data_IF_595007663748
#
_entry.id   IF_595007663748
#
_cell.length_a   1.000
_cell.length_b   1.000
_cell.length_c   1.000
_cell.angle_alpha   90.00
_cell.angle_beta   90.00
_cell.angle_gamma   90.00
#
_symmetry.space_group_name_H-M   'P 1'
#
loop_
_entity.id
_entity.type
_entity.pdbx_description
1 polymer ?
#
# COMPACT_ATOMS: atom_id res chain seq x y z
N UNK A 1 5.46 -19.67 -11.16
CA UNK A 1 6.62 -19.63 -10.21
C UNK A 1 6.98 -17.71 -10.30
N UNK A 2 7.72 -16.82 -10.22
CA UNK A 2 8.31 -15.97 -10.81
C UNK A 2 9.40 -15.61 -9.30
N UNK A 3 10.76 -15.05 -9.67
CA UNK A 3 11.91 -14.64 -8.97
C UNK A 3 12.14 -13.92 -8.88
N UNK A 4 12.64 -12.78 -8.41
CA UNK A 4 13.39 -11.21 -9.09
C UNK A 4 14.45 -11.32 -7.72
N UNK A 5 15.58 -10.31 -8.34
CA UNK A 5 16.68 -9.90 -6.90
C UNK A 5 17.13 -8.67 -7.94
N UNK A 6 17.14 -7.39 -6.76
CA UNK A 6 17.35 -6.19 -6.95
C UNK A 6 18.30 -5.63 -6.24
N UNK A 7 19.47 -5.14 -6.52
CA UNK A 7 20.54 -4.54 -6.26
C UNK A 7 20.56 -2.90 -6.60
N UNK A 8 21.03 -2.21 -5.58
CA UNK A 8 20.34 -0.47 -5.71
C UNK A 8 22.00 -0.31 -4.64
N UNK A 9 23.23 0.56 -5.66
CA UNK A 9 23.92 1.33 -4.69
C UNK A 9 23.46 3.00 -4.63
N UNK A 10 23.64 3.06 -3.70
CA UNK A 10 23.84 4.84 -3.47
C UNK A 10 25.34 5.34 -3.11
N UNK A 11 25.58 6.23 -3.55
CA UNK A 11 26.82 7.01 -2.41
C UNK A 11 26.53 8.26 -2.55
N UNK A 12 26.81 8.80 -1.39
CA UNK A 12 26.38 10.26 -0.95
C UNK A 12 28.09 10.76 -0.38
N UNK A 13 28.34 11.36 -0.81
CA UNK A 13 29.95 12.82 -0.87
C UNK A 13 29.06 13.68 -0.13
N UNK A 14 29.02 13.80 1.39
CA UNK A 14 29.35 14.96 1.83
C UNK A 14 30.34 15.48 2.40
N UNK A 15 30.69 16.78 1.75
CA UNK A 15 31.86 17.66 2.34
C UNK A 15 31.25 18.86 3.57
N UNK A 16 31.75 18.24 4.44
CA UNK A 16 31.37 19.48 5.77
C UNK A 16 33.16 19.55 6.50
N UNK A 17 33.94 21.09 6.61
CA UNK A 17 35.02 21.13 7.50
C UNK A 17 36.27 20.52 7.18
N UNK A 18 36.43 20.25 5.90
CA UNK A 18 37.54 19.80 5.40
C UNK A 18 37.81 18.14 5.01
N UNK A 19 36.76 17.44 6.32
CA UNK A 19 36.31 15.84 6.48
C UNK A 19 35.38 15.44 5.36
N UNK A 20 36.35 14.85 4.84
CA UNK A 20 35.45 14.02 3.30
C UNK A 20 34.43 12.85 3.87
N UNK A 21 33.78 12.75 4.24
CA UNK A 21 32.57 11.85 4.28
C UNK A 21 32.35 11.08 3.47
N UNK A 22 32.39 9.89 2.74
CA UNK A 22 32.05 8.75 1.84
C UNK A 22 30.57 8.43 2.69
N UNK A 23 29.41 8.27 2.69
CA UNK A 23 28.42 7.28 3.09
C UNK A 23 27.81 6.82 2.08
N UNK A 24 28.25 5.10 1.22
CA UNK A 24 27.70 4.60 0.39
C UNK A 24 26.49 3.61 1.53
N UNK A 25 25.16 3.73 0.33
CA UNK A 25 24.12 3.31 0.93
C UNK A 25 24.02 2.06 0.26
N UNK A 26 23.63 0.85 0.45
CA UNK A 26 23.67 -0.07 -0.70
C UNK A 26 22.11 -1.19 -0.03
N UNK A 27 21.15 -1.64 -1.29
CA UNK A 27 20.23 -2.09 -0.89
C UNK A 27 20.38 -3.56 -2.16
N UNK A 28 19.94 -4.38 -0.77
CA UNK A 28 20.06 -5.76 -1.67
C UNK A 28 18.17 -6.31 -1.18
N UNK A 29 17.72 -6.74 -2.43
CA UNK A 29 16.49 -7.22 -2.37
C UNK A 29 15.86 -8.39 -3.00
N UNK A 30 15.02 -9.07 -2.64
CA UNK A 30 14.96 -10.48 -3.08
C UNK A 30 13.61 -11.00 -2.94
N UNK A 31 13.32 -10.92 -3.94
CA UNK A 31 11.17 -11.32 -3.91
C UNK A 31 10.85 -12.80 -4.60
N UNK A 32 10.23 -13.19 -4.29
CA UNK A 32 9.75 -14.79 -4.71
C UNK A 32 7.95 -15.02 -4.43
N UNK A 33 7.87 -15.29 -6.04
CA UNK A 33 6.47 -15.23 -6.01
C UNK A 33 5.62 -17.02 -6.29
N UNK A 34 4.95 -17.04 -5.54
CA UNK A 34 5.01 -18.41 -5.45
C UNK A 34 3.43 -18.84 -6.12
N UNK A 35 2.77 -19.56 -7.16
CA UNK A 35 1.18 -19.75 -7.01
C UNK A 35 0.53 -20.58 -6.74
N UNK A 36 0.06 -20.78 -5.94
CA UNK A 36 -0.58 -21.47 -4.77
C UNK A 36 -2.05 -22.02 -5.19
N UNK A 37 -2.29 -21.96 -6.86
CA UNK A 37 -3.71 -22.20 -7.20
C UNK A 37 -4.25 -23.75 -6.89
N UNK A 38 -3.12 -24.68 -6.75
CA UNK A 38 -3.29 -26.09 -6.46
C UNK A 38 -3.98 -26.24 -5.10
N UNK A 39 -3.76 -25.51 -4.33
CA UNK A 39 -4.15 -25.27 -2.77
C UNK A 39 -5.26 -24.38 -2.77
N UNK A 40 -5.59 -23.32 -2.99
CA UNK A 40 -6.47 -22.21 -3.29
C UNK A 40 -6.19 -21.53 -4.44
N UNK A 41 -7.79 -21.92 -4.65
CA UNK A 41 -8.36 -20.72 -6.09
C UNK A 41 -7.63 -19.76 -6.36
N UNK A 42 -7.00 -19.15 -7.66
CA UNK A 42 -6.40 -17.70 -7.55
C UNK A 42 -5.74 -17.42 -6.30
N UNK A 43 -4.94 -18.06 -5.71
CA UNK A 43 -3.97 -17.51 -4.32
C UNK A 43 -2.44 -17.12 -5.03
N UNK A 44 -1.88 -16.39 -4.24
CA UNK A 44 -0.55 -16.70 -4.68
C UNK A 44 0.64 -16.27 -3.20
N UNK A 45 1.20 -16.69 -2.57
CA UNK A 45 2.33 -16.39 -1.96
C UNK A 45 3.47 -15.55 -2.23
N UNK A 46 3.48 -14.48 -1.53
CA UNK A 46 5.14 -13.42 -1.25
C UNK A 46 5.68 -13.70 -0.35
N UNK A 47 7.34 -13.86 -1.07
CA UNK A 47 8.42 -13.31 0.17
C UNK A 47 9.37 -12.90 -0.37
N UNK A 48 9.35 -11.55 0.16
CA UNK A 48 10.00 -10.57 0.11
C UNK A 48 11.43 -10.46 1.41
N UNK A 49 12.36 -10.41 0.61
CA UNK A 49 13.43 -10.06 1.97
C UNK A 49 14.81 -8.89 1.03
N UNK A 50 14.70 -7.78 1.98
CA UNK A 50 15.80 -6.56 1.71
C UNK A 50 16.47 -6.28 2.75
N UNK A 51 17.72 -5.95 2.55
CA UNK A 51 18.95 -6.13 3.51
C UNK A 51 19.52 -4.76 2.99
N UNK A 52 19.80 -3.52 3.93
CA UNK A 52 20.78 -2.40 3.79
C UNK A 52 21.67 -2.30 4.76
N UNK A 53 22.89 -1.47 3.62
CA UNK A 53 24.18 -1.57 4.71
C UNK A 53 24.33 -0.55 5.57
N UNK A 54 24.29 -0.81 6.96
CA UNK A 54 24.09 -0.15 7.91
C UNK A 54 23.12 -0.13 8.57
N UNK A 55 22.06 -0.35 7.96
CA UNK A 55 20.82 -0.39 8.41
C UNK A 55 19.57 -1.72 8.70
N UNK A 56 18.90 -1.91 8.60
CA UNK A 56 17.82 -3.19 9.05
C UNK A 56 17.77 -4.42 8.01
N UNK A 57 17.77 -5.22 8.16
CA UNK A 57 17.46 -6.36 7.18
C UNK A 57 15.54 -6.97 7.62
N UNK A 58 15.10 -6.92 6.47
CA UNK A 58 13.52 -6.58 6.61
C UNK A 58 12.96 -8.17 6.01
N UNK A 59 12.26 -8.60 6.13
CA UNK A 59 11.67 -10.17 5.91
C UNK A 59 9.66 -10.10 5.75
N UNK A 60 9.59 -10.32 5.01
CA UNK A 60 7.73 -9.27 4.59
C UNK A 60 7.56 -11.05 3.93
N UNK A 61 6.57 -11.27 4.34
CA UNK A 61 5.98 -13.00 3.99
C UNK A 61 4.44 -12.25 3.86
N UNK A 62 3.87 -12.18 2.26
CA UNK A 62 2.69 -12.42 2.09
C UNK A 62 1.86 -13.50 1.07
N UNK A 63 0.66 -13.22 1.36
CA UNK A 63 -0.46 -14.28 1.05
C UNK A 63 -1.78 -13.59 0.63
N UNK A 64 -1.85 -13.43 -1.01
CA UNK A 64 -2.61 -12.62 -1.68
C UNK A 64 -3.72 -13.51 -2.88
N UNK A 65 -4.79 -13.14 -2.76
CA UNK A 65 -5.73 -13.76 -3.94
C UNK A 65 -6.49 -12.88 -4.34
N UNK A 66 -7.36 -13.72 -5.39
CA UNK A 66 -8.78 -13.23 -5.61
C UNK A 66 -9.86 -14.12 -5.57
N UNK A 67 -10.73 -13.84 -5.06
CA UNK A 67 -12.52 -14.64 -4.53
C UNK A 67 -13.46 -14.38 -5.97
N UNK A 68 -14.80 -15.04 -5.43
CA UNK A 68 -16.04 -15.03 -6.37
C UNK A 68 -15.75 -15.57 -7.97
N UNK A 69 -16.71 -15.69 -8.17
CA UNK A 69 -16.47 -16.73 -9.33
C UNK A 69 -16.23 -15.87 -11.10
N UNK A 70 -16.09 -14.47 -10.64
CA UNK A 70 -15.42 -13.44 -11.06
C UNK A 70 -14.32 -12.26 -10.84
N UNK A 71 -13.66 -13.27 -9.94
CA UNK A 71 -12.71 -12.58 -9.65
C UNK A 71 -12.77 -11.28 -8.81
N UNK A 72 -13.82 -11.09 -8.39
CA UNK A 72 -13.84 -9.16 -8.36
C UNK A 72 -13.78 -9.19 -7.02
N UNK A 73 -13.18 -10.02 -5.78
CA UNK A 73 -12.81 -9.90 -4.68
C UNK A 73 -11.79 -9.80 -4.58
N UNK A 74 -10.82 -9.28 -4.03
CA UNK A 74 -9.17 -8.81 -4.45
C UNK A 74 -9.08 -9.14 -2.35
N UNK A 75 -7.77 -10.05 -1.58
CA UNK A 75 -7.77 -10.11 -0.83
C UNK A 75 -6.28 -10.48 -0.26
N UNK A 76 -5.71 -9.81 0.52
CA UNK A 76 -4.07 -10.01 0.76
C UNK A 76 -4.19 -9.75 2.28
N UNK A 77 -2.91 -10.37 3.11
CA UNK A 77 -2.53 -10.13 4.15
C UNK A 77 -0.82 -10.37 3.81
N UNK A 78 -0.14 -9.39 4.83
CA UNK A 78 0.98 -9.66 4.71
C UNK A 78 1.87 -9.57 5.92
N UNK A 79 3.13 -9.87 6.40
CA UNK A 79 3.53 -10.07 7.11
C UNK A 79 5.00 -9.56 7.50
N UNK A 80 5.53 -8.41 8.51
CA UNK A 80 6.87 -8.29 7.79
C UNK A 80 7.51 -8.37 9.68
N UNK A 81 8.78 -8.52 9.37
CA UNK A 81 9.70 -8.29 10.12
C UNK A 81 11.20 -7.72 10.07
N UNK A 82 11.43 -6.73 10.82
CA UNK A 82 12.58 -6.13 10.69
C UNK A 82 13.73 -6.98 12.11
N UNK A 83 14.69 -6.87 11.70
CA UNK A 83 15.99 -7.41 12.67
C UNK A 83 16.57 -6.46 13.41
N UNK A 84 16.67 -4.82 12.70
CA UNK A 84 17.03 -4.03 13.46
C UNK A 84 15.53 -3.39 13.79
N UNK A 85 15.92 -2.91 15.90
CA UNK A 85 15.15 -2.70 16.21
C UNK A 85 13.75 -3.49 16.57
N UNK A 86 13.66 -4.54 16.32
CA UNK A 86 13.17 -5.95 16.47
C UNK A 86 11.35 -5.57 16.09
N UNK A 87 11.42 -4.91 15.29
CA UNK A 87 10.00 -4.64 14.77
C UNK A 87 9.16 -5.13 14.11
N UNK A 88 7.94 -5.62 14.64
CA UNK A 88 6.64 -6.64 13.65
C UNK A 88 5.64 -5.41 13.22
N UNK A 89 5.31 -5.76 12.04
CA UNK A 89 4.15 -5.21 11.22
C UNK A 89 3.18 -6.00 10.32
N UNK A 90 2.39 -5.51 10.10
CA UNK A 90 1.66 -6.76 9.69
C UNK A 90 0.28 -5.82 9.00
N UNK A 91 -0.45 -6.31 7.55
CA UNK A 91 -1.58 -5.76 7.14
C UNK A 91 -2.70 -7.10 6.48
N UNK A 92 -3.67 -6.59 6.48
CA UNK A 92 -4.56 -7.23 5.90
C UNK A 92 -5.53 -6.23 4.95
N UNK A 93 -5.96 -6.64 3.76
CA UNK A 93 -6.22 -5.53 2.69
C UNK A 93 -7.50 -6.98 1.75
N UNK A 94 -8.59 -5.80 1.66
CA UNK A 94 -9.46 -6.59 0.97
C UNK A 94 -10.24 -5.31 0.23
N UNK A 95 -10.60 -5.47 -1.12
CA UNK A 95 -10.98 -4.73 -2.12
C UNK A 95 -12.49 -5.69 -3.09
N UNK A 96 -13.27 -4.96 -3.46
CA UNK A 96 -14.22 -6.02 -3.87
C UNK A 96 -14.80 -4.83 -5.10
N UNK A 97 -14.45 -5.26 -6.27
CA UNK A 97 -14.82 -4.71 -7.32
C UNK A 97 -16.33 -5.08 -8.12
N UNK A 98 -17.32 -4.30 -7.72
CA UNK A 98 -18.69 -4.07 -8.38
C UNK A 98 -18.73 -3.84 -9.92
N UNK A 99 -19.65 -4.30 -10.52
CA UNK A 99 -20.48 -3.43 -11.54
C UNK A 99 -21.12 -1.63 -11.57
N UNK A 100 -21.03 -1.94 -10.57
CA UNK A 100 -21.52 -0.14 -10.29
C UNK A 100 -20.52 0.36 -9.31
N UNK A 101 -19.37 0.04 -8.93
CA UNK A 101 -18.51 0.73 -7.74
C UNK A 101 -17.43 -0.46 -6.93
N UNK A 102 -16.79 -0.02 -6.27
CA UNK A 102 -15.58 -0.51 -5.60
C UNK A 102 -15.34 -0.43 -4.16
N UNK A 103 -15.59 -1.11 -3.37
CA UNK A 103 -15.31 -1.00 -1.78
C UNK A 103 -14.01 -1.93 -1.54
N UNK A 104 -13.36 -0.69 -0.55
CA UNK A 104 -11.87 -1.46 -0.02
C UNK A 104 -11.67 -0.98 1.65
N UNK A 105 -11.34 -2.10 1.61
CA UNK A 105 -11.40 -1.91 3.44
C UNK A 105 -9.90 -2.96 3.49
N UNK A 106 -8.98 -1.97 4.70
CA UNK A 106 -7.85 -2.83 5.04
C UNK A 106 -7.60 -2.58 6.79
N UNK A 107 -6.86 -3.10 7.22
CA UNK A 107 -6.33 -3.01 8.30
C UNK A 107 -4.36 -3.20 8.55
N UNK A 108 -3.81 -2.62 9.41
CA UNK A 108 -2.66 -2.59 9.25
C UNK A 108 -1.91 -2.38 10.70
N UNK A 109 -0.86 -2.72 11.00
CA UNK A 109 -0.24 -2.54 12.30
C UNK A 109 0.98 -2.38 11.95
N UNK A 110 1.42 -1.84 12.79
CA UNK A 110 3.26 -1.90 13.09
C UNK A 110 3.38 -1.30 14.79
N UNK A 111 4.87 -1.10 14.85
CA UNK A 111 5.11 -1.65 16.61
C UNK A 111 4.20 -0.15 16.94
N UNK A 112 4.38 0.54 16.62
CA UNK A 112 4.11 2.03 17.14
C UNK A 112 2.35 2.57 17.00
N UNK A 113 1.91 2.00 15.57
CA UNK A 113 1.24 2.36 15.30
C UNK A 113 -0.07 1.67 14.59
N UNK A 114 -1.65 1.92 14.77
CA UNK A 114 -2.32 0.53 14.26
C UNK A 114 -3.27 1.62 13.23
N UNK A 115 -3.88 1.13 12.51
CA UNK A 115 -4.26 2.16 11.06
C UNK A 115 -5.39 1.08 10.36
N UNK A 116 -6.75 2.11 10.31
CA UNK A 116 -7.84 1.51 9.77
C UNK A 116 -7.93 1.79 8.55
N UNK A 117 -8.38 1.79 7.02
CA UNK A 117 -8.94 2.38 5.98
C UNK A 117 -10.05 1.58 5.42
N UNK A 118 -11.26 2.36 4.94
CA UNK A 118 -12.28 2.01 4.59
C UNK A 118 -12.31 2.76 3.16
N UNK A 119 -12.70 2.76 1.82
CA UNK A 119 -13.04 3.49 1.02
C UNK A 119 -14.29 2.59 -0.05
N UNK A 120 -14.69 3.61 -0.31
CA UNK A 120 -16.37 2.70 -0.87
C UNK A 120 -16.11 3.89 -2.15
N UNK A 121 -16.09 3.38 -3.89
CA UNK A 121 -15.56 4.67 -4.80
C UNK A 121 -16.91 3.85 -5.72
N UNK A 122 -17.84 4.80 -6.41
CA UNK A 122 -18.77 4.34 -7.56
C UNK A 122 -19.65 5.68 -8.38
N UNK A 123 -19.82 5.69 -9.44
CA UNK A 123 -20.56 6.63 -10.33
C UNK A 123 -22.28 5.99 -10.57
N UNK A 124 -22.92 7.28 -10.07
CA UNK A 124 -23.75 7.03 -10.60
C UNK A 124 -24.64 7.51 -11.59
N UNK A 125 -24.90 6.74 -13.09
CA UNK A 125 -25.48 7.70 -13.84
C UNK A 125 -26.86 7.81 -13.64
N UNK A 126 -27.52 8.96 -13.38
CA UNK A 126 -28.70 9.05 -13.03
C UNK A 126 -29.13 9.43 -14.48
N UNK A 127 -29.62 8.53 -15.09
CA UNK A 127 -30.64 9.13 -16.65
C UNK A 127 -32.23 9.68 -15.96
N UNK A 128 -31.64 11.09 -15.60
CA UNK A 128 -33.05 12.03 -15.68
C UNK A 128 -32.97 12.83 -17.08
N UNK A 129 -34.25 12.09 -17.80
CA UNK A 129 -34.66 12.95 -19.14
C UNK A 129 -34.94 14.36 -18.06
N UNK A 130 -34.11 15.24 -18.28
CA UNK A 130 -34.19 16.38 -17.77
C UNK A 130 -33.05 17.19 -18.04
N UNK A 131 -33.22 17.86 -19.03
CA UNK A 131 -32.26 19.54 -19.25
C UNK A 131 -30.82 19.60 -18.83
N UNK A 132 -29.69 19.15 -19.44
CA UNK A 132 -28.70 20.50 -19.59
C UNK A 132 -28.17 20.98 -18.31
N UNK A 133 -26.94 21.39 -18.18
CA UNK A 133 -25.79 21.75 -17.24
C UNK A 133 -25.09 20.63 -17.02
N UNK A 134 -23.67 20.89 -17.51
CA UNK A 134 -22.78 20.07 -16.84
C UNK A 134 -22.20 20.30 -15.93
N UNK A 135 -21.94 19.83 -14.42
CA UNK A 135 -21.35 19.84 -13.11
C UNK A 135 -20.72 18.83 -12.64
N UNK A 136 -19.79 18.15 -12.57
CA UNK A 136 -19.20 17.10 -11.71
C UNK A 136 -18.63 17.52 -10.40
N UNK A 137 -18.81 16.71 -9.59
CA UNK A 137 -18.08 16.56 -8.21
C UNK A 137 -17.95 15.51 -8.22
N UNK A 138 -17.05 15.81 -7.12
CA UNK A 138 -15.78 14.28 -6.62
C UNK A 138 -15.56 15.00 -5.64
N UNK A 139 -16.21 13.89 -4.55
CA UNK A 139 -15.72 14.48 -2.97
C UNK A 139 -14.94 13.36 -2.70
N UNK A 140 -13.53 13.78 -2.14
CA UNK A 140 -12.26 13.10 -1.75
C UNK A 140 -11.69 13.51 -0.15
N UNK A 141 -12.17 12.56 0.26
CA UNK A 141 -12.14 12.65 1.97
C UNK A 141 -10.85 12.00 1.88
N UNK A 142 -10.14 13.03 2.93
CA UNK A 142 -8.03 13.09 3.23
C UNK A 142 -8.38 13.03 4.87
N UNK A 143 -7.82 12.07 5.70
CA UNK A 143 -7.68 11.82 7.25
C UNK A 143 -6.56 12.19 7.27
N UNK A 144 -5.92 13.35 7.96
CA UNK A 144 -4.81 13.67 8.56
C UNK A 144 -4.73 14.11 10.23
N UNK A 145 -4.89 13.11 10.69
CA UNK A 145 -5.02 12.96 12.81
C UNK A 145 -3.80 14.21 13.06
N UNK A 146 -3.85 15.24 13.53
CA UNK A 146 -2.89 15.59 14.56
C UNK A 146 -3.95 16.36 15.29
N UNK A 147 -3.97 16.29 16.89
CA UNK A 147 -4.41 16.60 18.35
C UNK A 147 -5.08 18.42 18.17
N UNK A 148 -5.98 17.84 18.18
CA UNK A 148 -7.25 18.83 18.65
C UNK A 148 -8.43 19.30 17.46
N UNK A 149 -9.48 18.92 17.39
CA UNK A 149 -10.79 18.67 16.57
C UNK A 149 -11.25 20.30 16.65
N UNK A 150 -10.94 20.40 15.57
CA UNK A 150 -11.87 21.94 14.92
C UNK A 150 -11.73 21.58 13.38
N UNK A 151 -12.80 21.19 12.81
CA UNK A 151 -13.41 20.81 11.39
C UNK A 151 -13.40 22.19 10.50
N UNK A 152 -12.70 22.12 9.82
CA UNK A 152 -12.72 23.36 8.67
C UNK A 152 -12.72 22.85 6.91
N UNK A 153 -14.39 23.12 6.49
CA UNK A 153 -14.32 22.79 5.08
C UNK A 153 -14.22 23.93 4.27
N UNK A 154 -13.02 23.19 3.25
CA UNK A 154 -12.63 24.61 2.39
C UNK A 154 -13.06 24.27 0.90
N UNK A 155 -13.86 24.81 -0.16
CA UNK A 155 -14.06 24.35 -1.59
C UNK A 155 -13.08 25.33 -2.14
N UNK A 156 -12.16 24.58 -2.96
CA UNK A 156 -11.67 25.53 -3.96
C UNK A 156 -12.43 25.10 -5.15
N UNK A 157 -12.85 25.86 -5.54
CA UNK A 157 -13.43 26.29 -7.65
C UNK A 157 -11.75 26.38 -8.02
N UNK A 158 -11.91 25.36 -9.47
CA UNK A 158 -10.84 25.64 -10.41
C UNK A 158 -11.76 25.66 -11.71
N UNK A 159 -11.22 26.77 -12.74
CA UNK A 159 -11.92 27.12 -13.85
C UNK A 159 -11.26 26.28 -15.27
#
# INVERSE_FOLDING_TARGET
MSYGINYSQNKNAASSNGTRSEATDRVLALNVNIPLNRWMGNTWANYAMSNTKGGATTHNVGLSGTALDNNTLSWGVNQGYATQGGRSNGNLTASYDGGSGQINGGYSYDSHQQRINYGVAGGVIAHAGASRYPSRWVKRLHWLRRREQKASISIITVA
#
